data_IF_794759570248
#
_entry.id   IF_794759570248
#
_cell.length_a   1.000
_cell.length_b   1.000
_cell.length_c   1.000
_cell.angle_alpha   90.00
_cell.angle_beta   90.00
_cell.angle_gamma   90.00
#
_symmetry.space_group_name_H-M   'P 1'
#
loop_
_entity.id
_entity.type
_entity.pdbx_description
1 polymer ?
#
# COMPACT_ATOMS: atom_id res chain seq x y z
N UNK A 1 27.39 -1.51 53.29
CA UNK A 1 28.30 -1.86 52.37
C UNK A 1 26.97 -3.16 51.76
N UNK A 2 26.46 -2.50 50.55
CA UNK A 2 26.79 -2.84 49.27
C UNK A 2 26.95 -4.12 48.73
N UNK A 3 26.06 -5.08 47.87
CA UNK A 3 25.43 -4.47 46.64
C UNK A 3 24.65 -5.88 46.21
N UNK A 4 23.31 -5.52 45.80
CA UNK A 4 22.73 -4.80 44.91
C UNK A 4 22.59 -5.82 43.51
N UNK A 5 21.27 -7.10 43.69
CA UNK A 5 21.56 -7.59 42.57
C UNK A 5 20.59 -6.73 41.24
N UNK A 6 20.19 -7.23 40.17
CA UNK A 6 19.07 -7.31 38.95
C UNK A 6 19.90 -5.91 38.27
N UNK A 7 20.46 -6.08 37.53
CA UNK A 7 20.46 -5.43 35.90
C UNK A 7 19.74 -6.40 34.60
N UNK A 8 18.80 -5.92 34.92
CA UNK A 8 17.66 -6.12 33.19
C UNK A 8 16.43 -5.25 33.16
N UNK A 9 16.52 -4.39 33.61
CA UNK A 9 15.24 -3.50 33.26
C UNK A 9 16.12 -2.06 33.04
N UNK A 10 15.95 -1.84 31.42
CA UNK A 10 16.43 -0.51 30.62
C UNK A 10 16.03 -0.30 29.13
N UNK A 11 15.34 -1.20 28.80
CA UNK A 11 15.12 -0.58 27.50
C UNK A 11 13.14 -0.53 26.91
N UNK A 12 12.35 -0.71 28.06
CA UNK A 12 11.10 -0.83 27.49
C UNK A 12 10.34 0.46 28.54
N UNK A 13 10.98 1.29 28.48
CA UNK A 13 10.07 2.48 29.43
C UNK A 13 10.82 3.70 28.83
N UNK A 14 11.42 3.56 27.48
CA UNK A 14 11.38 4.73 26.47
C UNK A 14 10.01 4.87 25.44
N UNK A 15 8.89 4.35 25.12
CA UNK A 15 8.02 5.14 24.57
C UNK A 15 6.60 5.28 25.13
N UNK A 16 6.95 6.02 25.77
CA UNK A 16 5.86 6.79 26.42
C UNK A 16 5.21 7.44 25.09
N UNK A 17 4.42 6.82 24.44
CA UNK A 17 3.70 7.73 23.39
C UNK A 17 2.77 8.63 23.82
N UNK A 18 3.09 9.86 23.41
CA UNK A 18 2.44 10.96 24.28
C UNK A 18 1.32 10.94 23.23
N UNK A 19 -0.17 11.10 23.66
CA UNK A 19 -1.20 10.94 23.42
C UNK A 19 -1.63 12.33 22.76
N UNK A 20 -0.95 12.47 21.79
CA UNK A 20 -1.02 13.51 21.05
C UNK A 20 -2.84 13.38 20.21
N UNK A 21 -3.76 14.22 21.21
CA UNK A 21 -5.04 14.24 20.59
C UNK A 21 -5.10 15.25 18.85
N UNK A 22 -4.75 13.97 18.17
CA UNK A 22 -4.59 14.99 16.81
C UNK A 22 -5.81 15.15 16.47
N UNK A 23 -5.98 16.95 16.43
CA UNK A 23 -7.21 17.48 15.88
C UNK A 23 -6.68 17.65 14.32
N UNK A 24 -6.90 16.75 13.98
CA UNK A 24 -6.47 16.29 12.04
C UNK A 24 -7.46 17.53 11.00
N UNK A 25 -6.67 17.76 10.70
CA UNK A 25 -7.45 19.10 9.61
C UNK A 25 -8.71 17.94 8.88
N UNK A 26 -9.89 18.10 9.09
CA UNK A 26 -10.74 17.78 8.00
C UNK A 26 -10.50 17.76 6.38
N UNK A 27 -9.57 17.35 5.91
CA UNK A 27 -9.18 17.65 4.54
C UNK A 27 -10.39 16.75 3.22
N UNK A 28 -11.00 17.57 2.93
CA UNK A 28 -12.25 17.13 1.69
C UNK A 28 -10.92 16.18 0.45
N UNK A 29 -11.00 15.09 0.51
CA UNK A 29 -10.51 14.18 -0.39
C UNK A 29 -10.69 14.52 -2.23
N UNK A 30 -10.07 15.22 -2.66
CA UNK A 30 -10.31 14.87 -4.24
C UNK A 30 -11.07 13.85 -4.72
N UNK A 31 -11.81 14.33 -5.55
CA UNK A 31 -13.02 13.31 -6.18
C UNK A 31 -12.91 13.41 -7.36
N UNK A 32 -12.01 13.98 -8.63
CA UNK A 32 -11.72 13.53 -9.91
C UNK A 32 -9.82 14.54 -9.94
N UNK A 33 -9.50 14.23 -11.26
CA UNK A 33 -8.28 14.48 -11.70
C UNK A 33 -8.75 15.67 -12.29
N UNK A 34 -7.49 16.84 -12.59
CA UNK A 34 -7.44 17.93 -13.13
C UNK A 34 -7.80 17.73 -14.57
N UNK A 35 -7.69 16.44 -15.26
CA UNK A 35 -7.57 16.52 -16.82
C UNK A 35 -8.35 14.84 -17.13
N UNK A 36 -8.87 14.69 -18.05
CA UNK A 36 -9.38 13.02 -18.92
C UNK A 36 -7.93 12.67 -18.89
N UNK A 37 -7.96 11.07 -19.01
CA UNK A 37 -6.94 9.89 -19.38
C UNK A 37 -6.32 10.50 -20.67
N UNK A 38 -5.31 10.57 -21.12
CA UNK A 38 -5.10 10.68 -22.44
C UNK A 38 -5.45 10.15 -23.68
N UNK A 39 -6.06 9.97 -24.54
CA UNK A 39 -6.10 9.08 -25.71
C UNK A 39 -5.12 8.31 -25.81
N UNK A 40 -5.00 7.08 -26.29
CA UNK A 40 -3.98 6.00 -26.75
C UNK A 40 -3.81 6.38 -27.99
N UNK A 41 -2.90 6.71 -28.51
CA UNK A 41 -3.04 6.87 -29.72
C UNK A 41 -2.32 5.83 -30.34
N UNK A 42 -1.42 4.67 -29.38
CA UNK A 42 -1.14 3.56 -29.82
C UNK A 42 -1.76 2.18 -29.32
N UNK A 43 -2.03 1.26 -29.98
CA UNK A 43 -2.47 -0.09 -29.01
C UNK A 43 -0.94 -0.89 -28.90
N UNK A 44 -1.37 -1.35 -27.43
CA UNK A 44 -0.98 -2.25 -26.67
C UNK A 44 -0.24 -3.46 -27.18
N UNK A 45 -1.14 -4.10 -28.06
CA UNK A 45 -0.99 -5.21 -28.27
C UNK A 45 -0.08 -4.99 -30.08
N UNK A 46 -0.33 -3.79 -30.33
CA UNK A 46 1.13 -3.01 -31.40
C UNK A 46 2.38 -3.25 -30.58
N UNK A 47 2.17 -2.81 -29.73
CA UNK A 47 3.96 -3.08 -29.07
C UNK A 47 4.52 -4.38 -28.58
N UNK A 48 3.56 -5.10 -27.89
CA UNK A 48 3.60 -6.58 -27.50
C UNK A 48 4.03 -7.77 -28.79
N UNK A 49 3.53 -7.21 -29.87
CA UNK A 49 3.61 -8.65 -30.85
C UNK A 49 4.99 -8.40 -31.52
N UNK A 50 5.56 -6.75 -31.26
CA UNK A 50 7.47 -6.63 -31.89
C UNK A 50 7.86 -7.47 -31.35
N UNK A 51 7.50 -7.66 -29.60
CA UNK A 51 8.51 -8.44 -28.58
C UNK A 51 8.09 -10.22 -28.64
N UNK A 52 6.83 -10.74 -29.04
CA UNK A 52 6.95 -12.19 -29.46
C UNK A 52 8.34 -12.93 -29.75
N UNK A 53 8.64 -14.11 -28.40
CA UNK A 53 9.84 -14.41 -28.65
C UNK A 53 10.88 -13.80 -27.81
N UNK A 54 10.47 -12.48 -27.32
CA UNK A 54 12.04 -12.18 -26.28
C UNK A 54 11.44 -11.90 -24.88
N UNK A 55 12.18 -11.83 -24.05
CA UNK A 55 11.96 -11.68 -22.75
C UNK A 55 11.66 -10.68 -22.51
N UNK A 56 9.99 -10.41 -22.39
CA UNK A 56 9.01 -9.45 -21.98
C UNK A 56 9.81 -8.29 -20.88
N UNK A 57 10.56 -9.23 -19.68
CA UNK A 57 11.15 -8.11 -19.07
C UNK A 57 11.87 -7.16 -19.18
N UNK A 58 12.16 -7.25 -20.82
CA UNK A 58 13.33 -6.56 -21.55
C UNK A 58 13.02 -5.16 -22.09
N UNK A 59 11.86 -5.26 -22.35
CA UNK A 59 10.48 -4.32 -23.54
C UNK A 59 10.48 -3.36 -22.79
N UNK A 60 10.85 -2.12 -22.62
CA UNK A 60 10.14 -1.27 -22.32
C UNK A 60 8.82 -0.50 -22.69
N UNK A 61 8.10 -0.83 -22.05
CA UNK A 61 6.78 -0.14 -22.37
C UNK A 61 6.95 1.29 -22.10
N UNK A 62 6.54 1.95 -23.19
CA UNK A 62 6.41 3.49 -23.42
C UNK A 62 5.29 4.24 -22.12
N UNK A 63 5.97 4.87 -21.72
CA UNK A 63 5.34 5.58 -20.61
C UNK A 63 3.60 6.01 -20.62
N UNK A 64 3.39 6.56 -22.13
CA UNK A 64 2.02 6.73 -22.33
C UNK A 64 0.65 5.15 -21.66
N UNK A 65 1.74 3.94 -21.21
CA UNK A 65 1.21 3.05 -20.58
C UNK A 65 0.57 2.91 -19.17
N UNK A 66 1.24 3.93 -18.79
CA UNK A 66 1.55 4.22 -17.19
C UNK A 66 0.24 4.74 -16.47
N UNK A 67 -0.43 4.41 -15.80
CA UNK A 67 -1.12 5.11 -15.06
C UNK A 67 -0.58 6.07 -14.20
N UNK A 68 -1.61 7.30 -13.51
CA UNK A 68 -0.75 8.74 -12.89
C UNK A 68 -0.25 8.22 -11.25
N UNK A 69 0.03 6.67 -11.15
CA UNK A 69 -0.21 6.18 -9.58
C UNK A 69 1.56 5.30 -9.88
N UNK A 70 2.23 5.54 -8.74
CA UNK A 70 3.49 4.87 -8.45
C UNK A 70 3.40 3.21 -7.94
N UNK A 71 4.15 2.36 -8.11
CA UNK A 71 3.66 1.05 -7.26
C UNK A 71 3.72 1.20 -5.80
N UNK A 72 3.96 2.35 -4.99
CA UNK A 72 3.88 2.27 -3.66
C UNK A 72 2.13 3.12 -3.08
N UNK A 73 1.99 3.67 -4.14
CA UNK A 73 0.42 4.05 -4.22
C UNK A 73 -0.82 2.97 -4.58
N UNK A 74 0.00 2.50 -5.22
CA UNK A 74 -0.80 1.00 -5.67
C UNK A 74 -0.96 -0.02 -3.70
N UNK A 75 0.05 0.00 -3.65
CA UNK A 75 -0.40 -1.11 -2.20
C UNK A 75 -0.65 -0.56 -1.49
N UNK A 76 -0.79 1.19 -1.19
CA UNK A 76 -1.85 1.50 -0.33
C UNK A 76 -3.39 1.36 -0.38
N UNK A 77 -3.81 1.01 -2.24
CA UNK A 77 -4.98 0.42 -2.34
C UNK A 77 -5.70 -0.33 -1.70
N UNK A 78 -4.58 -1.66 -1.52
CA UNK A 78 -5.08 -3.15 -0.42
C UNK A 78 -5.92 -2.42 0.44
N UNK A 79 -5.71 -1.18 1.43
CA UNK A 79 -6.58 -0.94 2.66
C UNK A 79 -7.80 -0.44 2.21
N UNK A 80 -7.96 -0.45 0.78
CA UNK A 80 -9.79 -0.06 0.79
C UNK A 80 -10.87 -0.74 1.30
N UNK A 81 -10.70 -2.00 1.84
CA UNK A 81 -11.48 -2.58 2.16
C UNK A 81 -11.05 -2.92 3.83
N UNK A 82 -10.43 -1.83 4.18
CA UNK A 82 -9.95 -2.16 5.88
C UNK A 82 -11.06 -2.90 6.39
N UNK A 83 -11.96 -2.12 6.53
CA UNK A 83 -13.27 -2.51 7.12
C UNK A 83 -13.34 -4.40 7.33
N UNK A 84 -13.18 -5.55 6.24
CA UNK A 84 -13.15 -6.38 6.58
C UNK A 84 -12.35 -7.37 7.79
N UNK A 85 -10.90 -6.52 7.58
CA UNK A 85 -9.73 -6.95 8.70
C UNK A 85 -10.46 -6.09 10.05
N UNK A 86 -11.46 -4.98 10.40
CA UNK A 86 -11.56 -4.76 11.37
C UNK A 86 -12.86 -5.24 11.91
N UNK A 87 -13.39 -6.51 11.03
CA UNK A 87 -14.78 -7.16 11.34
C UNK A 87 -13.76 -8.54 11.75
N UNK A 88 -13.10 -8.70 11.33
CA UNK A 88 -12.23 -10.07 11.49
C UNK A 88 -11.24 -10.05 13.27
N UNK A 89 -10.89 -9.26 13.36
CA UNK A 89 -10.54 -8.43 14.93
C UNK A 89 -11.54 -8.73 15.79
N UNK A 90 -12.84 -8.35 15.88
CA UNK A 90 -13.95 -8.47 16.68
C UNK A 90 -14.46 -9.77 16.20
N UNK A 91 -14.15 -10.77 14.79
CA UNK A 91 -14.74 -12.36 15.43
C UNK A 91 -13.96 -12.98 15.91
N UNK A 92 -15.44 -13.55 17.34
CA UNK A 92 -14.20 -14.92 17.72
C UNK A 92 -14.04 -16.28 17.50
N UNK A 93 -15.08 -16.58 16.63
CA UNK A 93 -14.98 -17.82 15.34
C UNK A 93 -13.24 -17.86 14.64
N UNK A 94 -12.55 -19.13 14.72
CA UNK A 94 -11.38 -18.35 13.90
C UNK A 94 -11.82 -19.09 12.49
N UNK A 95 -13.04 -19.86 11.95
CA UNK A 95 -13.55 -20.28 10.64
C UNK A 95 -13.32 -18.86 9.78
N UNK A 96 -14.94 -17.85 10.74
CA UNK A 96 -15.11 -16.96 10.38
C UNK A 96 -13.95 -15.72 9.93
N UNK A 97 -13.36 -15.19 10.78
CA UNK A 97 -12.28 -14.82 11.18
C UNK A 97 -11.36 -14.85 9.91
N UNK A 98 -11.06 -16.48 9.28
CA UNK A 98 -10.39 -16.35 8.30
C UNK A 98 -11.02 -16.32 6.78
N UNK A 99 -12.33 -16.37 7.27
CA UNK A 99 -12.86 -15.95 5.34
C UNK A 99 -12.75 -14.80 5.03
N UNK A 100 -13.13 -13.47 6.11
CA UNK A 100 -13.20 -12.19 6.32
C UNK A 100 -11.60 -11.95 5.80
N UNK A 101 -10.51 -12.53 5.81
CA UNK A 101 -9.04 -12.26 5.57
C UNK A 101 -9.10 -12.35 4.63
N UNK A 102 -9.55 -14.19 4.13
CA UNK A 102 -9.46 -14.23 2.65
C UNK A 102 -9.96 -13.34 1.86
N UNK A 103 -11.64 -12.89 2.48
CA UNK A 103 -12.50 -11.95 1.52
C UNK A 103 -11.42 -10.33 1.00
N UNK A 104 -10.16 -10.12 2.50
CA UNK A 104 -10.11 -8.90 2.23
C UNK A 104 -8.83 -9.25 0.91
N UNK A 105 -7.74 -10.56 1.28
CA UNK A 105 -6.98 -10.63 0.45
C UNK A 105 -7.49 -10.67 -1.30
N UNK A 106 -8.80 -11.01 -1.36
CA UNK A 106 -8.85 -10.88 -2.83
C UNK A 106 -10.07 -9.58 -3.19
N UNK A 107 -10.03 -9.18 -2.10
CA UNK A 107 -10.84 -7.63 -2.74
C UNK A 107 -9.72 -6.61 -3.23
N UNK A 108 -8.24 -6.84 -3.01
CA UNK A 108 -7.40 -6.35 -3.79
C UNK A 108 -7.56 -6.25 -5.11
N UNK A 109 -7.89 -7.39 -5.65
CA UNK A 109 -7.93 -7.58 -7.50
C UNK A 109 -9.39 -6.84 -7.64
N UNK A 110 -9.94 -6.10 -6.85
CA UNK A 110 -11.19 -5.32 -7.50
C UNK A 110 -10.46 -4.12 -7.75
N UNK A 111 -9.60 -3.58 -7.01
CA UNK A 111 -9.17 -2.41 -7.86
C UNK A 111 -8.53 -2.10 -9.35
N UNK A 112 -8.12 -3.74 -9.80
CA UNK A 112 -7.21 -3.59 -11.13
C UNK A 112 -8.77 -4.13 -12.14
N UNK A 113 -9.22 -4.58 -11.54
CA UNK A 113 -10.18 -5.21 -12.89
C UNK A 113 -10.32 -4.06 -14.26
N UNK A 114 -10.34 -2.75 -14.00
CA UNK A 114 -11.03 -1.55 -14.97
C UNK A 114 -9.48 -0.85 -15.35
N UNK A 115 -8.38 -1.46 -14.75
CA UNK A 115 -6.64 -1.06 -15.41
C UNK A 115 -5.57 -1.23 -16.02
N UNK A 116 -6.04 -1.23 -17.00
CA UNK A 116 -4.47 -2.24 -18.57
C UNK A 116 -3.42 -1.36 -18.40
N UNK A 117 -3.01 -0.31 -17.19
CA UNK A 117 -1.91 0.30 -17.46
C UNK A 117 -1.11 0.06 -15.92
N UNK A 118 0.49 0.13 -16.11
CA UNK A 118 1.21 -0.21 -15.28
C UNK A 118 1.43 1.26 -14.34
N UNK A 119 1.83 0.57 -12.99
CA UNK A 119 1.80 1.96 -12.15
C UNK A 119 3.65 2.19 -12.64
N UNK A 120 4.20 3.71 -12.15
CA UNK A 120 5.37 4.25 -12.32
C UNK A 120 6.08 2.99 -11.25
N UNK A 121 7.38 2.48 -11.91
CA UNK A 121 8.18 1.84 -11.10
C UNK A 121 8.74 2.98 -10.38
N UNK A 122 8.35 2.70 -8.65
CA UNK A 122 9.26 3.81 -7.95
C UNK A 122 10.80 3.73 -7.97
N UNK A 123 11.23 5.22 -7.12
CA UNK A 123 13.17 5.06 -7.05
C UNK A 123 12.97 4.47 -6.21
N UNK A 124 14.72 3.88 -6.32
CA UNK A 124 15.15 3.89 -4.83
C UNK A 124 14.80 4.86 -3.58
N UNK A 125 14.52 4.47 -2.65
CA UNK A 125 13.76 5.23 -1.38
C UNK A 125 12.93 6.16 -2.06
N UNK A 126 12.28 5.91 -2.89
CA UNK A 126 10.84 6.42 -3.08
C UNK A 126 10.04 6.09 -1.75
N UNK A 127 9.12 7.18 -0.70
CA UNK A 127 8.22 7.01 -0.04
C UNK A 127 6.87 6.78 -0.30
N UNK A 128 6.51 6.83 0.11
CA UNK A 128 4.40 7.02 -0.31
C UNK A 128 4.00 7.07 1.09
N UNK A 129 3.49 7.79 2.33
CA UNK A 129 2.32 7.70 3.46
C UNK A 129 0.94 8.37 2.87
N UNK A 130 0.24 7.54 3.52
CA UNK A 130 -1.26 7.82 3.68
C UNK A 130 -2.15 7.57 4.79
N UNK A 131 -2.86 8.13 5.86
CA UNK A 131 -3.43 9.12 6.86
C UNK A 131 -4.39 8.88 6.22
N UNK A 132 -5.96 8.15 6.64
CA UNK A 132 -7.32 7.53 6.47
C UNK A 132 -7.72 7.87 7.71
N UNK A 133 -7.95 8.83 8.66
CA UNK A 133 -9.34 9.47 9.92
C UNK A 133 -10.61 8.54 9.49
N UNK A 134 -10.87 8.59 8.32
CA UNK A 134 -12.49 8.19 8.12
C UNK A 134 -12.79 6.34 8.18
N UNK A 135 -11.55 5.82 7.72
CA UNK A 135 -11.34 4.52 7.67
C UNK A 135 -10.50 3.72 8.77
N UNK A 136 -10.14 4.78 9.24
CA UNK A 136 -8.75 4.70 10.77
C UNK A 136 -7.71 3.47 10.60
N UNK A 137 -6.93 4.06 9.78
CA UNK A 137 -5.77 3.53 9.18
C UNK A 137 -4.80 4.32 9.16
N UNK A 138 -3.38 4.27 9.43
CA UNK A 138 -2.06 4.71 8.84
C UNK A 138 -1.46 3.65 8.08
N UNK A 139 -0.68 4.12 6.87
CA UNK A 139 0.04 3.23 5.87
C UNK A 139 1.25 4.08 5.68
N UNK A 140 2.24 3.88 5.37
CA UNK A 140 3.72 4.24 4.85
C UNK A 140 4.53 3.04 3.84
N UNK A 141 4.95 3.22 3.25
CA UNK A 141 5.90 2.31 1.70
C UNK A 141 6.86 3.25 1.70
N UNK A 142 7.76 2.11 1.51
CA UNK A 142 9.10 2.50 0.87
C UNK A 142 9.32 1.57 -0.48
N UNK A 143 10.34 2.00 -1.25
CA UNK A 143 10.84 1.25 -2.57
C UNK A 143 12.75 0.77 -1.88
N UNK A 144 12.66 -0.11 -0.71
CA UNK A 144 13.52 -0.55 0.00
C UNK A 144 15.00 -1.72 -0.63
N UNK A 145 14.65 -1.83 -2.37
CA UNK A 145 15.39 -2.49 -3.20
C UNK A 145 14.74 -2.06 -4.42
N UNK A 146 16.17 -1.60 -5.88
CA UNK A 146 15.35 -1.40 -7.25
C UNK A 146 16.18 -2.76 -7.80
N UNK A 147 16.90 -3.49 -7.89
CA UNK A 147 17.88 -4.66 -8.20
C UNK A 147 17.89 -5.86 -7.32
N UNK A 148 17.29 -6.71 -7.43
CA UNK A 148 15.78 -6.96 -7.73
C UNK A 148 14.44 -5.84 -6.87
N UNK A 149 13.48 -5.08 -7.86
CA UNK A 149 12.99 -4.36 -6.95
C UNK A 149 11.89 -4.67 -6.19
N UNK A 150 12.23 -4.33 -4.74
CA UNK A 150 11.23 -4.61 -3.74
C UNK A 150 10.22 -3.21 -3.16
N UNK A 151 9.65 -3.18 -2.56
CA UNK A 151 8.92 -2.45 -1.93
C UNK A 151 8.28 -3.08 -0.45
N UNK A 152 8.68 -2.05 0.58
CA UNK A 152 7.85 -2.15 1.80
C UNK A 152 7.03 -1.75 2.26
N UNK A 153 6.05 -2.09 2.91
CA UNK A 153 5.35 -1.22 3.32
C UNK A 153 4.58 -1.78 4.85
N UNK A 154 4.13 -0.76 5.64
CA UNK A 154 3.23 -1.05 7.31
C UNK A 154 2.41 -0.42 6.86
N UNK A 155 1.30 -0.63 7.67
CA UNK A 155 -0.07 -0.14 7.69
C UNK A 155 -0.43 -0.81 9.46
N UNK A 156 -1.35 0.27 10.18
CA UNK A 156 -1.76 0.15 11.73
C UNK A 156 -2.84 0.82 11.72
N UNK A 157 -3.61 0.02 12.34
CA UNK A 157 -4.88 0.41 12.54
C UNK A 157 -5.02 0.95 14.45
N UNK A 158 -5.98 1.04 14.81
CA UNK A 158 -6.45 0.15 16.64
C UNK A 158 -6.83 -0.88 16.06
N UNK A 159 -7.06 -1.95 15.81
CA UNK A 159 -7.56 -3.17 15.79
C UNK A 159 -6.76 -4.18 14.95
N UNK A 160 -5.86 -4.00 14.26
CA UNK A 160 -4.70 -4.62 13.85
C UNK A 160 -3.20 -3.74 13.18
#
# INVERSE_FOLDING_TARGET
>A
MSSSTSSDATITEAISVCSVKSIAPTFKSRTQLPSPAATQKVSLWSVLKKSIGKDLTRVTVPVYFNEPLSLLQRLAEYMEYVALVKEASKTSDPIRRMELIAAFALSTSATSSSRLSKPFNPLLHETYELSNPELGFEFVAEQVSHHPPVSAFYSRGEEF
#
